data_IF_705181241618
#
_entry.id   IF_705181241618
#
_cell.length_a   1.000
_cell.length_b   1.000
_cell.length_c   1.000
_cell.angle_alpha   90.00
_cell.angle_beta   90.00
_cell.angle_gamma   90.00
#
_symmetry.space_group_name_H-M   'P 1'
#
loop_
_entity.id
_entity.type
_entity.pdbx_description
1 polymer ?
#
# COMPACT_ATOMS: atom_id res chain seq x y z
N UNK A 1 -10.57 7.64 -4.59
CA UNK A 1 -10.63 6.76 -2.74
C UNK A 1 -8.90 7.35 -2.13
N UNK A 2 -8.71 7.45 -0.77
CA UNK A 2 -7.67 7.25 -0.42
C UNK A 2 -7.74 6.39 0.60
N UNK A 3 -6.31 5.29 1.24
CA UNK A 3 -5.96 4.39 1.43
C UNK A 3 -4.93 5.33 2.62
N UNK A 4 -5.13 5.44 3.56
CA UNK A 4 -4.36 5.84 4.89
C UNK A 4 -3.62 4.39 5.39
N UNK A 5 -2.45 4.27 4.58
CA UNK A 5 -1.91 3.26 5.53
C UNK A 5 -1.37 2.93 6.98
N UNK A 6 -1.33 3.83 8.33
CA UNK A 6 -1.58 4.17 8.82
C UNK A 6 -2.31 3.38 10.07
N UNK A 7 -3.76 3.49 9.21
CA UNK A 7 -4.76 2.38 10.03
C UNK A 7 -4.39 1.35 9.86
N UNK A 8 -3.59 0.39 9.10
CA UNK A 8 -3.20 -0.75 9.78
C UNK A 8 -1.70 -0.71 10.55
N UNK A 9 -1.31 0.23 11.23
CA UNK A 9 -0.43 0.58 12.03
C UNK A 9 0.65 1.77 11.66
N UNK A 10 1.82 2.16 12.33
CA UNK A 10 2.91 2.99 11.80
C UNK A 10 4.10 2.15 11.49
N UNK A 11 4.28 0.91 11.85
CA UNK A 11 5.25 -0.19 11.83
C UNK A 11 4.96 -1.26 11.13
N UNK A 12 5.15 -1.30 9.81
CA UNK A 12 4.53 -2.45 8.73
C UNK A 12 5.68 -3.39 8.24
N UNK A 13 5.78 -4.26 9.17
CA UNK A 13 7.08 -4.89 8.54
C UNK A 13 7.03 -6.65 8.30
N UNK A 14 5.74 -6.96 8.97
CA UNK A 14 5.38 -8.39 8.91
C UNK A 14 4.53 -9.07 7.28
N UNK A 15 4.74 -9.76 6.42
CA UNK A 15 4.17 -10.98 5.77
C UNK A 15 2.70 -11.18 5.93
N UNK A 16 2.69 -11.96 7.01
CA UNK A 16 1.35 -11.83 7.33
C UNK A 16 0.16 -11.20 7.58
N UNK A 17 1.15 -9.71 8.49
CA UNK A 17 0.21 -8.99 8.79
C UNK A 17 0.12 -7.89 7.43
N UNK A 18 0.66 -8.02 6.16
CA UNK A 18 0.53 -7.17 4.82
C UNK A 18 -0.50 -8.31 4.05
N UNK A 19 -0.40 -9.49 4.28
CA UNK A 19 -1.84 -10.38 3.62
C UNK A 19 -3.11 -10.24 4.42
N UNK A 20 -2.72 -10.10 5.65
CA UNK A 20 -4.04 -9.58 6.46
C UNK A 20 -4.95 -8.11 6.42
N UNK A 21 -3.70 -7.46 5.96
CA UNK A 21 -4.62 -5.79 5.78
C UNK A 21 -5.31 -6.03 4.18
N UNK A 22 -4.39 -6.80 3.65
CA UNK A 22 -5.11 -6.94 1.74
C UNK A 22 -6.42 -7.51 1.90
N UNK A 23 -6.25 -8.73 2.47
CA UNK A 23 -7.83 -9.05 2.89
C UNK A 23 -8.71 -8.86 3.57
N UNK A 24 -8.45 -7.54 4.34
CA UNK A 24 -9.74 -7.06 5.61
C UNK A 24 -9.87 -5.87 4.31
N UNK A 25 -9.20 -5.17 3.51
CA UNK A 25 -9.28 -4.18 3.31
C UNK A 25 -10.79 -4.20 1.66
N UNK A 26 -10.26 -5.63 1.23
CA UNK A 26 -10.84 -6.70 0.53
C UNK A 26 -13.16 -5.35 -0.04
N UNK A 27 -13.32 -5.59 1.32
CA UNK A 27 -14.64 -5.47 0.91
C UNK A 27 -15.08 -3.69 0.36
N UNK A 28 -13.98 -3.06 1.00
CA UNK A 28 -13.65 -1.87 0.59
C UNK A 28 -13.26 -1.04 -0.72
N UNK A 29 -12.45 -2.34 -1.30
CA UNK A 29 -11.93 -2.35 -2.66
C UNK A 29 -13.00 -2.41 -4.00
N UNK A 30 -13.99 -3.57 -3.32
CA UNK A 30 -15.07 -4.05 -3.99
C UNK A 30 -16.09 -3.21 -4.16
N UNK A 31 -16.30 -1.81 -3.36
CA UNK A 31 -17.03 -0.56 -3.86
C UNK A 31 -16.66 0.18 -4.61
N UNK A 32 -15.06 0.07 -5.43
CA UNK A 32 -14.31 1.23 -5.87
C UNK A 32 -14.92 1.14 -7.07
N UNK A 33 -15.57 2.32 -8.04
CA UNK A 33 -15.83 2.44 -9.20
C UNK A 33 -15.40 2.67 -10.50
N UNK A 34 -15.39 2.72 -11.45
CA UNK A 34 -14.47 2.32 -13.17
C UNK A 34 -13.55 2.72 -12.76
N UNK A 35 -13.81 4.42 -12.68
CA UNK A 35 -12.47 5.45 -13.17
C UNK A 35 -12.28 6.03 -11.74
N UNK A 36 -12.18 5.49 -11.03
CA UNK A 36 -11.71 6.33 -9.55
C UNK A 36 -10.39 5.97 -9.15
N UNK A 37 -9.81 7.29 -8.93
CA UNK A 37 -8.10 6.86 -8.67
C UNK A 37 -8.32 6.33 -7.10
N UNK A 38 -7.14 6.02 -6.50
CA UNK A 38 -6.59 5.62 -5.70
C UNK A 38 -5.48 5.76 -5.49
N UNK A 39 -5.67 6.88 -3.91
CA UNK A 39 -4.39 7.22 -3.09
C UNK A 39 -3.90 6.59 -2.51
N UNK A 40 -2.64 5.82 -2.06
CA UNK A 40 -1.78 4.85 -0.71
C UNK A 40 -1.29 6.26 -0.59
N UNK A 41 -1.58 6.76 0.56
CA UNK A 41 -1.17 7.63 2.04
C UNK A 41 -0.32 6.67 2.40
N UNK A 42 1.16 7.36 2.61
CA UNK A 42 2.03 6.86 3.79
C UNK A 42 2.12 7.77 5.05
N UNK A 43 1.69 8.83 4.81
CA UNK A 43 1.41 9.69 6.11
C UNK A 43 1.30 8.82 7.40
N UNK A 44 2.30 9.11 8.28
CA UNK A 44 2.66 8.53 9.59
C UNK A 44 3.12 7.05 9.91
N UNK A 45 3.42 6.60 8.69
CA UNK A 45 3.97 5.64 8.43
C UNK A 45 5.93 5.51 8.71
N UNK A 46 5.77 5.00 10.36
CA UNK A 46 7.63 4.94 10.90
C UNK A 46 8.12 3.89 10.18
N UNK A 47 8.19 2.76 9.60
CA UNK A 47 8.30 2.04 9.02
C UNK A 47 7.88 0.91 7.86
N UNK A 48 8.50 0.36 6.93
CA UNK A 48 7.70 -0.50 6.07
C UNK A 48 8.61 -1.24 5.50
N UNK A 49 8.21 -2.38 5.23
CA UNK A 49 9.27 -3.66 4.61
C UNK A 49 9.05 -3.63 3.33
N UNK A 50 9.59 -4.19 2.53
CA UNK A 50 9.47 -4.74 1.16
C UNK A 50 8.44 -5.98 1.63
N UNK A 51 8.50 -6.55 2.36
CA UNK A 51 7.75 -7.83 2.37
C UNK A 51 6.63 -7.75 2.91
N UNK A 52 5.87 -6.72 3.11
CA UNK A 52 4.90 -6.20 4.19
C UNK A 52 3.76 -5.35 2.89
N UNK A 53 4.79 -4.43 2.18
CA UNK A 53 4.42 -3.57 1.22
C UNK A 53 4.33 -4.66 -0.09
N UNK A 54 5.06 -5.54 -0.62
CA UNK A 54 4.85 -6.56 -1.75
C UNK A 54 3.02 -7.21 -1.38
N UNK A 55 2.62 -7.47 -0.13
CA UNK A 55 1.75 -8.25 -0.10
C UNK A 55 0.48 -7.47 -0.24
N UNK A 56 0.35 -6.20 0.03
CA UNK A 56 -0.21 -5.25 -0.25
C UNK A 56 -0.21 -4.37 -1.51
N UNK A 57 0.79 -3.75 -1.75
CA UNK A 57 0.81 -2.61 -2.97
C UNK A 57 0.45 -3.56 -4.49
N UNK A 58 1.06 -4.65 -4.35
CA UNK A 58 1.54 -5.31 -5.51
C UNK A 58 -0.03 -5.71 -5.99
N UNK A 59 -0.78 -6.40 -5.34
CA UNK A 59 -2.20 -6.90 -5.48
C UNK A 59 -2.85 -5.56 -5.73
N UNK A 60 -2.46 -4.76 -4.98
CA UNK A 60 -3.53 -3.43 -5.69
C UNK A 60 -3.12 -2.67 -6.99
N UNK A 61 -1.58 -2.77 -7.26
CA UNK A 61 -1.81 -2.52 -8.62
C UNK A 61 -1.59 -2.79 -9.44
N UNK A 62 -1.77 -4.66 -9.52
CA UNK A 62 -2.29 -5.74 -10.56
C UNK A 62 -3.84 -5.37 -10.66
N UNK A 63 -4.50 -4.69 -9.84
CA UNK A 63 -6.25 -5.00 -9.46
C UNK A 63 -6.40 -3.49 -10.21
N UNK A 64 -5.94 -2.49 -9.95
CA UNK A 64 -5.84 -1.49 -10.61
C UNK A 64 -5.40 -0.32 -11.33
N UNK A 65 -3.82 -0.82 -11.79
CA UNK A 65 -3.02 -0.49 -13.16
C UNK A 65 -2.77 0.93 -12.66
N UNK A 66 -2.15 1.81 -13.70
CA UNK A 66 -2.11 3.02 -13.71
C UNK A 66 -3.04 4.05 -12.44
N UNK A 67 -4.35 3.65 -11.59
CA UNK A 67 -4.94 4.09 -11.29
C UNK A 67 -4.43 4.04 -9.55
N UNK A 68 -3.24 3.47 -9.38
CA UNK A 68 -3.08 3.55 -8.09
C UNK A 68 -1.77 4.92 -8.12
N UNK A 69 -1.77 5.72 -7.46
CA UNK A 69 -0.95 7.15 -6.81
C UNK A 69 -0.30 6.47 -5.83
N UNK A 70 0.88 7.25 -5.70
CA UNK A 70 1.43 6.91 -3.99
C UNK A 70 1.59 8.40 -3.50
N UNK A 71 1.42 8.69 -1.99
CA UNK A 71 1.56 9.90 -1.90
C UNK A 71 2.29 10.16 -0.16
N UNK A 72 3.32 11.24 0.42
CA UNK A 72 4.10 11.31 1.40
C UNK A 72 4.90 9.84 1.33
N UNK A 73 6.03 10.17 -0.09
CA UNK A 73 7.19 8.61 -0.04
C UNK A 73 7.91 9.40 0.53
N UNK A 74 7.85 10.78 1.36
CA UNK A 74 9.42 11.08 1.73
C UNK A 74 9.73 10.57 3.14
N UNK A 75 9.43 9.24 3.63
CA UNK A 75 9.97 9.10 4.46
C UNK A 75 11.42 7.88 4.21
N UNK A 76 12.53 7.60 4.52
CA UNK A 76 13.04 6.83 4.34
C UNK A 76 12.98 5.26 4.00
N UNK A 77 12.19 4.89 4.79
CA UNK A 77 12.08 3.08 4.90
C UNK A 77 10.51 3.31 4.13
N UNK A 78 9.99 4.58 3.61
CA UNK A 78 9.00 3.79 2.90
C UNK A 78 9.52 3.85 1.17
N UNK A 79 10.46 5.13 1.35
CA UNK A 79 11.42 5.75 -0.29
C UNK A 79 12.23 3.92 -0.54
N UNK A 80 12.67 3.11 0.30
CA UNK A 80 13.83 2.66 0.13
C UNK A 80 12.95 1.33 0.01
N UNK A 81 11.82 1.25 0.43
CA UNK A 81 10.72 -0.13 0.47
C UNK A 81 10.43 -0.02 -1.09
N UNK A 82 9.99 1.10 -1.57
CA UNK A 82 9.30 1.43 -2.99
C UNK A 82 10.43 1.24 -4.03
N UNK A 83 11.56 1.56 -3.90
CA UNK A 83 13.28 1.15 -4.95
C UNK A 83 13.10 -0.11 -4.94
N UNK A 84 13.07 -0.77 -3.45
CA UNK A 84 13.59 -2.47 -4.13
C UNK A 84 11.81 -3.29 -4.91
N UNK A 85 10.84 -2.69 -4.35
CA UNK A 85 9.86 -3.36 -5.21
C UNK A 85 9.68 -3.18 -6.91
N UNK A 86 10.38 -1.42 -6.88
CA UNK A 86 10.38 -1.19 -8.84
C UNK A 86 11.12 -1.56 -9.30
N UNK A 87 12.08 -2.90 -8.66
CA UNK A 87 13.76 -3.30 -9.50
C UNK A 87 12.64 -4.75 -10.12
N UNK A 88 11.66 -5.26 -9.08
CA UNK A 88 10.82 -6.03 -9.95
C UNK A 88 10.58 -6.42 -11.74
#
# INVERSE_FOLDING_TARGET
MIIQLKKFGTTLVSRPSGKEAWLAFQPTLNQISGDEEIVVDFAHVAVLTPSWADEFLTPLRERFNDRVKLHNIDNSSVAATLAILGKK
#
